data_IF_109707884772
#
_entry.id   IF_109707884772
#
_cell.length_a   1.000
_cell.length_b   1.000
_cell.length_c   1.000
_cell.angle_alpha   90.00
_cell.angle_beta   90.00
_cell.angle_gamma   90.00
#
_symmetry.space_group_name_H-M   'P 1'
#
loop_
_entity.id
_entity.type
_entity.pdbx_description
1 polymer ?
#
# COMPACT_ATOMS: atom_id res chain seq x y z
N UNK A 1 13.30 -22.55 -15.80
CA UNK A 1 13.23 -22.52 -14.73
C UNK A 1 13.28 -21.53 -13.43
N UNK A 2 14.68 -21.40 -13.36
CA UNK A 2 15.42 -20.37 -12.38
C UNK A 2 14.75 -19.05 -12.82
N UNK A 3 13.90 -18.59 -14.12
CA UNK A 3 13.28 -17.73 -14.67
C UNK A 3 12.31 -17.38 -13.78
N UNK A 4 11.48 -18.41 -13.74
CA UNK A 4 10.00 -18.92 -13.02
C UNK A 4 10.33 -18.16 -11.84
N UNK A 5 11.03 -19.20 -11.01
CA UNK A 5 11.54 -18.90 -9.32
C UNK A 5 11.18 -17.40 -8.93
N UNK A 6 12.64 -16.99 -9.71
CA UNK A 6 12.92 -15.80 -9.50
C UNK A 6 11.91 -14.78 -9.97
N UNK A 7 11.43 -14.66 -10.81
CA UNK A 7 10.25 -13.81 -11.05
C UNK A 7 9.12 -13.61 -9.96
N UNK A 8 8.88 -14.53 -9.52
CA UNK A 8 7.67 -14.91 -8.34
C UNK A 8 8.37 -14.49 -7.15
N UNK A 9 9.60 -15.16 -6.77
CA UNK A 9 10.13 -14.79 -5.66
C UNK A 9 10.13 -12.65 -5.59
N UNK A 10 10.38 -11.98 -7.14
CA UNK A 10 10.37 -10.60 -6.43
C UNK A 10 9.43 -10.03 -6.60
N UNK A 11 7.94 -10.67 -7.04
CA UNK A 11 6.74 -10.46 -6.49
C UNK A 11 6.29 -10.44 -6.01
N UNK A 12 6.57 -11.73 -4.88
CA UNK A 12 6.30 -11.96 -3.70
C UNK A 12 6.88 -10.73 -2.53
N UNK A 13 8.00 -10.64 -2.80
CA UNK A 13 8.96 -9.93 -1.66
C UNK A 13 8.17 -8.36 -1.55
N UNK A 14 7.37 -7.96 -3.34
CA UNK A 14 6.66 -6.61 -3.57
C UNK A 14 5.61 -6.03 -3.01
N UNK A 15 5.00 -7.78 -2.72
CA UNK A 15 3.80 -7.80 -1.83
C UNK A 15 3.78 -8.06 -0.46
N UNK A 16 4.75 -8.61 -0.22
CA UNK A 16 5.20 -8.11 1.43
C UNK A 16 5.45 -6.95 1.68
N UNK A 17 5.84 -6.19 1.02
CA UNK A 17 5.79 -4.71 0.90
C UNK A 17 4.47 -4.33 1.17
N UNK A 18 3.85 -4.44 -0.05
CA UNK A 18 2.43 -3.97 0.12
C UNK A 18 1.48 -4.25 1.55
N UNK A 19 1.70 -5.52 1.97
CA UNK A 19 1.13 -5.99 3.08
C UNK A 19 1.58 -4.74 4.11
N UNK A 20 2.87 -4.60 4.38
CA UNK A 20 3.73 -3.88 5.49
C UNK A 20 3.25 -2.56 5.42
N UNK A 21 3.22 -1.93 4.16
CA UNK A 21 2.59 -1.01 4.05
C UNK A 21 0.76 -0.28 4.19
N UNK A 22 0.18 -1.40 3.30
CA UNK A 22 -1.44 -1.32 4.18
C UNK A 22 -1.56 -1.15 5.80
N UNK A 23 -0.51 -1.55 6.10
CA UNK A 23 -0.55 -2.09 7.96
C UNK A 23 0.09 -0.97 8.40
N UNK A 24 0.74 -0.24 8.11
CA UNK A 24 1.03 1.11 8.46
C UNK A 24 0.00 2.26 8.00
N UNK A 25 -0.74 2.05 6.95
CA UNK A 25 -1.87 2.96 6.03
C UNK A 25 -3.10 2.67 7.15
N UNK A 26 -3.54 1.66 7.15
CA UNK A 26 -4.23 1.63 8.65
C UNK A 26 -4.03 2.05 9.54
N UNK A 27 -2.59 1.83 10.16
CA UNK A 27 -2.39 2.45 11.32
C UNK A 27 -2.75 4.22 11.78
N UNK A 28 -2.49 4.39 10.54
CA UNK A 28 -2.09 5.74 10.82
C UNK A 28 -3.80 6.16 10.46
N UNK A 29 -4.51 5.60 9.53
CA UNK A 29 -6.37 6.03 9.38
C UNK A 29 -6.89 5.45 10.73
N UNK A 30 -6.58 4.69 11.63
CA UNK A 30 -6.99 4.20 13.25
C UNK A 30 -6.61 5.82 14.08
N UNK A 31 -5.09 5.97 14.14
CA UNK A 31 -5.12 7.43 14.70
C UNK A 31 -5.86 8.69 13.71
N UNK A 32 -5.78 8.67 12.92
CA UNK A 32 -6.34 9.82 12.33
C UNK A 32 -8.42 9.66 12.50
N UNK A 33 -8.66 8.60 12.71
CA UNK A 33 -10.19 8.80 13.28
C UNK A 33 -10.13 8.99 14.88
N UNK A 34 -9.44 8.25 15.41
CA UNK A 34 -8.80 8.87 16.70
C UNK A 34 -9.11 10.26 17.26
N UNK A 35 -8.68 10.90 16.51
CA UNK A 35 -8.99 12.30 16.66
C UNK A 35 -9.80 13.20 16.09
N UNK A 36 -9.89 13.01 14.64
CA UNK A 36 -11.08 14.03 13.99
C UNK A 36 -12.61 13.06 13.97
N UNK A 37 -12.42 11.63 13.90
CA UNK A 37 -13.78 10.92 14.45
C UNK A 37 -14.36 10.31 12.91
N UNK A 38 -13.26 10.65 12.12
CA UNK A 38 -13.77 10.44 10.65
C UNK A 38 -12.45 9.53 9.99
N UNK A 39 -13.00 8.83 9.07
CA UNK A 39 -11.60 8.74 7.95
C UNK A 39 -11.24 9.12 6.87
N UNK A 40 -9.95 9.53 6.92
CA UNK A 40 -9.26 10.21 5.99
C UNK A 40 -10.02 9.66 4.28
N UNK A 41 -10.83 10.57 3.69
CA UNK A 41 -10.72 10.51 2.42
C UNK A 41 -9.43 10.06 1.50
N UNK A 42 -8.45 10.25 2.09
CA UNK A 42 -7.05 10.18 1.18
C UNK A 42 -6.88 8.45 1.16
N UNK A 43 -6.91 8.51 2.16
CA UNK A 43 -6.37 6.92 2.67
C UNK A 43 -7.12 5.66 2.35
N UNK A 44 -8.61 6.08 2.40
CA UNK A 44 -9.24 5.22 1.69
C UNK A 44 -9.34 5.27 0.15
N UNK A 45 -9.28 6.04 -0.21
CA UNK A 45 -9.06 5.96 -1.33
C UNK A 45 -7.43 5.19 -2.33
N UNK A 46 -6.77 5.41 -1.25
CA UNK A 46 -5.17 4.57 -1.63
C UNK A 46 -5.24 3.54 -1.29
N UNK A 47 -6.09 3.09 -0.37
CA UNK A 47 -6.30 1.57 0.28
C UNK A 47 -6.75 0.79 -1.17
N UNK A 48 -8.03 1.51 -1.05
CA UNK A 48 -9.25 0.82 -2.11
C UNK A 48 -7.89 0.55 -3.42
N UNK A 49 -7.32 1.58 -4.21
CA UNK A 49 -6.74 1.32 -5.37
C UNK A 49 -5.44 0.47 -5.21
N UNK A 50 -4.63 0.43 -4.37
CA UNK A 50 -3.80 -0.59 -3.88
C UNK A 50 -4.32 -1.87 -4.11
N UNK A 51 -5.46 -2.36 -3.15
CA UNK A 51 -5.75 -3.30 -2.87
C UNK A 51 -6.59 -3.77 -4.71
N UNK A 52 -7.31 -2.82 -5.04
CA UNK A 52 -7.51 -3.07 -6.50
C UNK A 52 -6.37 -3.89 -7.34
N UNK A 53 -5.43 -2.82 -7.59
CA UNK A 53 -4.22 -3.08 -8.35
C UNK A 53 -3.69 -4.67 -7.73
N UNK A 54 -3.54 -4.42 -6.15
CA UNK A 54 -2.79 -5.91 -5.97
C UNK A 54 -4.03 -6.94 -6.77
N UNK A 55 -5.13 -7.40 -6.50
CA UNK A 55 -6.08 -8.27 -7.17
C UNK A 55 -5.64 -8.03 -8.93
N UNK A 56 -5.29 -7.71 -9.55
CA UNK A 56 -4.78 -7.63 -10.97
C UNK A 56 -3.85 -8.91 -10.99
N UNK A 57 -3.18 -9.43 -9.86
CA UNK A 57 -2.24 -10.36 -9.58
C UNK A 57 -1.35 -10.09 -10.83
N UNK A 58 -0.91 -8.84 -11.27
CA UNK A 58 0.39 -8.13 -12.25
C UNK A 58 1.15 -7.70 -11.60
N UNK A 59 2.58 -8.77 -12.19
CA UNK A 59 3.79 -7.88 -11.41
C UNK A 59 4.06 -5.94 -11.37
N UNK A 60 3.57 -5.44 -12.48
CA UNK A 60 4.03 -4.26 -13.10
C UNK A 60 2.58 -3.55 -11.92
N UNK A 61 1.50 -4.15 -11.88
CA UNK A 61 0.28 -3.46 -11.18
C UNK A 61 0.71 -3.40 -9.82
N UNK A 62 1.25 -4.66 -9.21
CA UNK A 62 2.05 -5.01 -7.76
C UNK A 62 3.13 -3.45 -7.26
N UNK A 63 3.60 -3.61 -8.32
CA UNK A 63 4.90 -2.26 -8.25
C UNK A 63 4.48 -1.16 -8.11
N UNK A 64 3.13 -0.61 -9.15
CA UNK A 64 2.66 0.44 -9.12
C UNK A 64 2.21 0.91 -7.87
N UNK A 65 1.64 -0.48 -7.49
CA UNK A 65 0.44 -0.46 -5.87
C UNK A 65 1.88 -0.35 -4.89
N UNK A 66 2.91 -0.67 -4.65
CA UNK A 66 3.88 -0.55 -3.96
C UNK A 66 4.38 1.06 -3.96
N UNK A 67 4.43 1.38 -5.32
CA UNK A 67 5.41 2.86 -5.26
C UNK A 67 4.35 3.99 -5.00
N UNK A 68 2.75 3.77 -5.36
CA UNK A 68 1.71 4.57 -5.01
C UNK A 68 1.82 4.77 -3.40
N UNK A 69 1.50 3.60 -2.81
CA UNK A 69 1.34 3.42 -1.57
C UNK A 69 2.72 4.35 -0.29
N UNK A 70 3.80 3.82 -0.66
CA UNK A 70 5.13 4.71 -0.73
C UNK A 70 5.01 6.53 -0.68
N UNK A 71 4.68 6.68 -1.79
CA UNK A 71 4.83 8.14 -1.66
C UNK A 71 3.08 8.58 -0.82
N UNK A 72 2.03 8.16 -0.56
CA UNK A 72 1.27 8.29 0.07
C UNK A 72 1.72 8.58 1.45
N UNK A 73 2.22 7.31 2.16
CA UNK A 73 2.41 7.32 3.74
C UNK A 73 4.04 8.42 3.52
N UNK A 74 4.59 8.83 2.84
CA UNK A 74 5.37 9.72 3.27
C UNK A 74 5.23 11.30 2.90
N UNK A 75 4.07 11.58 2.22
CA UNK A 75 3.39 12.89 1.69
C UNK A 75 2.52 12.73 3.86
N UNK A 76 1.88 11.45 3.88
CA UNK A 76 0.85 11.86 5.29
C UNK A 76 1.03 11.80 6.47
N UNK A 77 2.83 11.44 6.35
CA UNK A 77 3.60 11.08 7.36
C UNK A 77 4.18 12.58 7.95
N UNK A 78 4.63 13.30 6.59
CA UNK A 78 5.12 14.80 6.68
C UNK A 78 3.92 16.20 7.13
N UNK A 79 2.93 15.37 7.26
CA UNK A 79 1.79 16.53 7.53
C UNK A 79 1.32 16.18 9.07
N UNK A 80 2.38 15.69 9.44
CA UNK A 80 2.38 15.83 10.99
C UNK A 80 1.34 15.15 11.50
N UNK A 81 0.86 13.66 11.52
CA UNK A 81 -0.65 13.48 12.08
C UNK A 81 0.10 12.51 13.63
#
# INVERSE_FOLDING_TARGET
MAFSTSKMRKQKEVEEKIKALLRRMEALDDHIIARTGNQSGRIKVSLDLARAMVREQDFESTKAACAALKWVLGELETLDY
#
